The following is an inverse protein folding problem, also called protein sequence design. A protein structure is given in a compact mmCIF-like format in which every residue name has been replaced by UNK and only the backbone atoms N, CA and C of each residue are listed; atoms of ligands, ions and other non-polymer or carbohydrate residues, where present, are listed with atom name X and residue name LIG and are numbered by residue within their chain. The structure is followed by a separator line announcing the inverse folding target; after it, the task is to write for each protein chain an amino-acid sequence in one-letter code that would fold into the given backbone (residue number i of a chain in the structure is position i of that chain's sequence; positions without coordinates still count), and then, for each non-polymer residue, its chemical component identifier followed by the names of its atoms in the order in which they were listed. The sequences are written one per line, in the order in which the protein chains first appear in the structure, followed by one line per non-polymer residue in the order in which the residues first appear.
data_IF_096101517232
#
_entry.id   IF_096101517232
#
_cell.length_a   1.000
_cell.length_b   1.000
_cell.length_c   1.000
_cell.angle_alpha   90.00
_cell.angle_beta   90.00
_cell.angle_gamma   90.00
#
_symmetry.space_group_name_H-M   'P 1'
#
loop_
_entity.id
_entity.type
_entity.pdbx_description
1 polymer ?
#
# COMPACT_ATOMS: atom_id res chain seq x y z
N UNK A 1 -16.38 -43.61 -8.72
CA UNK A 1 -15.60 -43.13 -8.32
C UNK A 1 -15.18 -42.37 -8.83
N UNK A 2 -15.47 -40.72 -8.91
CA UNK A 2 -15.01 -40.12 -9.67
C UNK A 2 -13.21 -39.41 -9.76
N UNK A 3 -12.72 -39.27 -10.60
CA UNK A 3 -11.11 -39.07 -10.70
C UNK A 3 -11.20 -37.21 -11.10
N UNK A 4 -11.50 -36.52 -10.03
CA UNK A 4 -11.95 -34.98 -9.95
C UNK A 4 -10.56 -34.56 -8.94
N UNK A 5 -9.17 -34.99 -9.34
CA UNK A 5 -8.00 -34.17 -8.72
C UNK A 5 -7.03 -34.15 -10.07
N UNK A 6 -6.68 -32.81 -10.14
CA UNK A 6 -5.62 -32.65 -11.02
C UNK A 6 -6.44 -30.94 -11.82
N UNK A 7 -7.16 -30.56 -12.41
CA UNK A 7 -7.89 -29.11 -12.91
C UNK A 7 -7.50 -28.00 -12.52
N UNK A 8 -6.80 -27.92 -11.30
CA UNK A 8 -6.35 -26.32 -10.72
C UNK A 8 -4.91 -25.81 -11.03
N UNK A 9 -3.86 -26.81 -11.97
CA UNK A 9 -2.46 -26.02 -12.15
C UNK A 9 -2.14 -25.26 -12.98
N UNK A 10 -3.17 -25.03 -14.08
CA UNK A 10 -2.76 -24.35 -15.26
C UNK A 10 -2.91 -22.99 -15.55
N UNK A 11 -2.35 -22.48 -14.61
CA UNK A 11 -1.83 -20.77 -14.57
C UNK A 11 -1.27 -19.97 -15.51
N UNK A 12 -0.84 -20.52 -16.28
CA UNK A 12 -0.23 -20.02 -16.92
C UNK A 12 -0.27 -20.70 -18.35
N UNK A 13 -0.32 -19.68 -20.09
CA UNK A 13 -0.19 -20.32 -20.70
C UNK A 13 1.07 -20.30 -21.35
N UNK A 14 1.56 -21.87 -21.49
CA UNK A 14 2.68 -22.48 -22.12
C UNK A 14 2.87 -21.73 -23.73
N UNK A 15 3.01 -20.23 -23.49
CA UNK A 15 3.92 -20.21 -24.41
C UNK A 15 5.06 -21.07 -25.29
N UNK A 16 4.74 -21.41 -26.25
CA UNK A 16 6.05 -22.10 -27.27
C UNK A 16 7.47 -21.65 -27.33
N UNK A 17 8.37 -22.47 -26.60
CA UNK A 17 9.78 -22.15 -26.65
C UNK A 17 10.38 -21.25 -27.97
N UNK A 18 9.50 -21.75 -28.87
CA UNK A 18 9.63 -21.67 -30.44
C UNK A 18 9.30 -20.05 -30.54
N UNK A 19 7.91 -19.66 -29.75
CA UNK A 19 7.62 -18.79 -29.80
C UNK A 19 8.11 -17.98 -28.88
N UNK A 20 8.43 -18.01 -28.15
CA UNK A 20 9.65 -16.74 -27.29
C UNK A 20 10.69 -17.04 -28.22
N UNK A 21 11.44 -17.69 -28.82
CA UNK A 21 12.63 -17.49 -29.39
C UNK A 21 12.62 -16.91 -30.76
N UNK A 22 10.98 -16.78 -31.46
CA UNK A 22 11.34 -16.30 -33.01
C UNK A 22 10.81 -14.79 -32.26
N UNK A 23 10.28 -14.51 -31.28
CA UNK A 23 9.45 -12.96 -30.75
C UNK A 23 11.31 -12.51 -30.50
N UNK A 24 12.09 -13.30 -29.77
CA UNK A 24 13.55 -12.89 -28.61
C UNK A 24 14.23 -12.72 -30.26
N UNK A 25 14.10 -13.58 -31.48
CA UNK A 25 14.94 -13.20 -32.93
C UNK A 25 14.56 -12.09 -33.86
N UNK A 26 13.18 -11.84 -33.44
CA UNK A 26 12.66 -10.57 -34.38
C UNK A 26 12.44 -9.71 -33.75
N UNK A 27 12.98 -9.45 -32.43
CA UNK A 27 13.59 -8.36 -31.42
C UNK A 27 14.86 -7.95 -31.47
N UNK A 28 15.92 -8.85 -32.04
CA UNK A 28 16.68 -8.63 -32.13
C UNK A 28 17.32 -8.76 -33.53
N UNK A 29 16.78 -8.00 -34.16
CA UNK A 29 16.79 -8.03 -35.74
C UNK A 29 17.75 -6.71 -36.40
N UNK A 30 19.00 -6.97 -36.02
CA UNK A 30 20.33 -5.69 -35.89
C UNK A 30 19.53 -4.45 -37.74
N UNK A 31 19.08 -5.43 -38.59
CA UNK A 31 18.92 -4.06 -39.45
C UNK A 31 17.99 -3.46 -39.67
N UNK A 32 16.87 -3.67 -38.40
CA UNK A 32 15.46 -2.46 -37.93
C UNK A 32 16.79 -1.08 -37.34
N UNK A 33 17.69 -1.63 -36.72
CA UNK A 33 18.45 -0.58 -36.38
C UNK A 33 19.15 0.32 -36.77
N UNK A 34 19.76 0.06 -38.09
CA UNK A 34 20.16 1.12 -38.97
C UNK A 34 19.05 1.50 -39.76
N UNK A 35 17.61 1.35 -39.80
CA UNK A 35 17.12 2.23 -40.91
C UNK A 35 16.54 3.66 -40.61
N UNK A 36 16.43 4.45 -41.40
CA UNK A 36 16.23 5.95 -40.99
C UNK A 36 14.91 6.68 -39.98
N UNK A 37 14.57 5.60 -39.98
CA UNK A 37 12.73 5.71 -39.16
C UNK A 37 13.34 5.57 -38.15
N UNK A 38 14.38 4.97 -37.47
CA UNK A 38 14.91 3.94 -36.42
C UNK A 38 15.73 4.63 -35.65
N UNK A 39 16.47 5.64 -36.56
CA UNK A 39 18.05 6.84 -36.54
C UNK A 39 17.30 7.88 -36.72
N UNK A 40 16.15 8.33 -36.61
CA UNK A 40 15.29 9.73 -36.44
C UNK A 40 16.12 10.43 -35.14
N UNK A 41 17.09 11.57 -35.81
CA UNK A 41 17.17 12.19 -34.58
C UNK A 41 15.89 13.20 -34.16
N UNK A 42 15.08 12.72 -33.40
CA UNK A 42 13.81 14.05 -32.30
C UNK A 42 14.23 15.53 -32.20
N UNK A 43 14.09 16.39 -32.85
CA UNK A 43 14.54 17.18 -31.69
C UNK A 43 13.77 17.13 -30.73
N UNK A 44 14.45 17.85 -29.10
CA UNK A 44 13.42 17.52 -27.89
C UNK A 44 12.34 18.39 -28.17
N UNK A 45 11.58 18.84 -29.18
CA UNK A 45 9.81 19.02 -29.74
C UNK A 45 8.98 18.05 -29.98
N UNK A 46 9.76 16.88 -30.54
CA UNK A 46 9.58 15.64 -31.15
C UNK A 46 9.90 13.98 -30.19
N UNK A 47 10.40 14.53 -28.97
CA UNK A 47 10.13 12.82 -28.12
C UNK A 47 8.68 12.91 -27.62
N UNK A 48 8.32 11.57 -27.60
CA UNK A 48 7.01 11.21 -27.45
C UNK A 48 7.01 11.07 -25.85
N UNK A 49 5.65 11.94 -25.51
CA UNK A 49 5.68 11.72 -24.06
C UNK A 49 5.83 10.64 -23.59
N UNK A 50 6.27 10.86 -21.68
CA UNK A 50 6.47 9.46 -21.50
C UNK A 50 5.13 8.86 -20.95
N UNK A 51 4.99 7.91 -21.00
CA UNK A 51 3.62 6.95 -20.91
C UNK A 51 3.87 6.53 -19.36
N UNK A 52 2.82 6.74 -18.37
CA UNK A 52 3.15 5.93 -16.94
C UNK A 52 2.53 4.77 -17.21
N UNK A 53 2.23 3.79 -16.38
CA UNK A 53 1.19 2.51 -16.17
C UNK A 53 1.34 2.83 -14.28
N UNK A 54 0.13 2.25 -13.77
CA UNK A 54 -0.19 2.13 -12.55
C UNK A 54 -0.26 0.88 -12.14
N UNK A 55 0.61 1.06 -10.66
CA UNK A 55 0.79 -0.70 -10.32
C UNK A 55 0.08 -0.27 -8.96
N UNK A 56 -0.61 -1.70 -8.67
CA UNK A 56 -1.48 -1.32 -7.39
C UNK A 56 -0.43 -2.47 -6.16
N UNK A 57 -0.47 -2.47 -4.72
CA UNK A 57 0.10 -3.05 -4.10
C UNK A 57 -0.63 -3.16 -3.15
N UNK A 58 -1.49 -4.46 -2.18
CA UNK A 58 -1.50 -4.30 -1.05
C UNK A 58 -0.95 -4.47 0.07
N UNK A 59 -0.75 -3.80 0.89
CA UNK A 59 0.26 -3.30 2.20
C UNK A 59 -0.74 -3.66 3.09
N UNK A 60 -0.09 -4.49 3.97
CA UNK A 60 -0.61 -5.63 5.60
C UNK A 60 0.21 -4.81 6.56
N UNK A 61 -0.02 -3.93 7.65
CA UNK A 61 0.43 -3.98 8.80
C UNK A 61 -0.12 -4.22 10.11
N UNK A 62 0.56 -5.00 10.42
CA UNK A 62 0.08 -5.80 11.62
C UNK A 62 1.08 -5.31 13.07
N UNK A 63 0.37 -4.73 14.23
CA UNK A 63 1.23 -4.57 15.81
C UNK A 63 1.78 -5.90 16.34
N UNK A 64 1.48 -6.73 15.79
CA UNK A 64 2.23 -8.39 15.80
C UNK A 64 3.47 -8.51 15.41
N UNK A 65 3.94 -7.22 14.61
CA UNK A 65 5.05 -7.76 13.69
C UNK A 65 6.18 -6.78 14.17
N UNK A 66 5.48 -5.59 15.12
CA UNK A 66 6.39 -4.72 15.86
C UNK A 66 7.48 -4.88 16.59
N UNK A 67 8.53 -3.89 16.93
CA UNK A 67 9.58 -4.64 17.58
C UNK A 67 9.08 -4.05 18.89
N UNK A 68 8.93 -5.05 19.89
CA UNK A 68 8.20 -4.59 21.01
C UNK A 68 8.99 -3.73 22.09
N UNK A 69 10.22 -4.39 22.03
CA UNK A 69 11.42 -3.57 22.82
C UNK A 69 11.49 -2.19 22.10
N UNK A 70 11.61 -2.07 21.48
CA UNK A 70 11.23 -0.25 20.67
C UNK A 70 9.70 0.53 20.81
N UNK A 71 8.86 -0.86 20.81
CA UNK A 71 7.25 -0.19 20.72
C UNK A 71 6.39 -1.25 21.42
N UNK A 72 6.78 -0.63 22.55
CA UNK A 72 5.87 -2.04 23.64
C UNK A 72 4.03 -1.85 23.78
N UNK A 73 3.87 -0.43 23.12
CA UNK A 73 2.33 -0.28 23.28
C UNK A 73 1.94 -0.73 21.49
N UNK A 74 0.71 -1.14 21.35
CA UNK A 74 0.06 -1.39 20.19
C UNK A 74 -0.53 -0.49 19.43
N UNK A 75 -0.90 1.18 20.27
CA UNK A 75 -1.54 2.37 19.64
C UNK A 75 0.15 3.45 19.08
N UNK A 76 1.44 2.67 19.33
CA UNK A 76 2.36 3.45 18.72
C UNK A 76 3.36 2.52 18.06
N UNK A 77 3.67 2.26 17.12
CA UNK A 77 4.97 1.84 16.46
C UNK A 77 5.35 1.84 15.05
N UNK A 78 6.52 1.55 14.58
CA UNK A 78 6.88 1.61 12.94
C UNK A 78 7.07 0.04 12.37
N UNK A 79 6.79 -0.17 11.58
CA UNK A 79 7.18 -1.14 10.58
C UNK A 79 7.36 -1.07 9.26
N UNK A 80 8.76 -1.52 9.25
CA UNK A 80 10.38 -1.40 8.03
C UNK A 80 9.25 -2.69 6.70
N UNK A 81 9.27 -1.90 5.38
CA UNK A 81 8.68 -2.96 4.41
C UNK A 81 9.97 -3.89 4.15
N UNK A 82 9.93 -4.89 3.46
CA UNK A 82 10.82 -6.09 2.54
C UNK A 82 11.39 -4.97 1.60
N UNK A 83 10.59 -4.48 0.79
CA UNK A 83 10.35 -3.62 -0.44
C UNK A 83 10.49 -2.08 -0.28
N UNK A 84 10.77 -1.62 -1.06
CA UNK A 84 10.70 0.34 -0.80
C UNK A 84 9.48 0.30 -1.99
N UNK A 85 8.96 1.08 -1.66
CA UNK A 85 7.60 1.68 -2.81
C UNK A 85 8.15 2.63 -3.49
N UNK A 86 7.84 2.88 -4.55
CA UNK A 86 8.80 4.06 -5.37
C UNK A 86 7.68 4.84 -5.90
N UNK A 87 7.92 6.45 -6.69
CA UNK A 87 6.87 6.82 -7.27
C UNK A 87 5.27 6.69 -6.88
N UNK A 88 4.85 7.08 -5.32
CA UNK A 88 4.00 6.62 -5.16
C UNK A 88 2.68 7.33 -5.63
N UNK A 89 1.65 6.93 -6.11
CA UNK A 89 0.56 8.30 -6.57
C UNK A 89 -0.49 8.26 -5.96
N UNK A 90 -0.95 7.02 -5.36
CA UNK A 90 -2.18 6.94 -4.00
C UNK A 90 -1.61 5.96 -2.84
N UNK A 91 -2.47 6.26 -1.61
CA UNK A 91 -2.06 5.47 -0.63
C UNK A 91 -3.60 5.80 -0.02
N UNK A 92 -4.34 4.77 -0.14
CA UNK A 92 -5.84 4.17 -0.01
C UNK A 92 -5.89 3.38 1.70
N UNK A 93 -6.69 4.22 2.97
CA UNK A 93 -6.72 2.82 3.65
C UNK A 93 -8.24 1.66 3.22
N UNK A 94 -7.65 0.65 3.24
CA UNK A 94 -9.08 -0.47 3.12
C UNK A 94 -9.43 -0.94 4.15
N UNK A 95 -8.88 -1.67 5.39
CA UNK A 95 -9.28 -2.10 5.96
C UNK A 95 -8.69 -1.87 7.65
N UNK A 96 -9.22 -1.34 8.47
CA UNK A 96 -9.07 -1.66 10.03
C UNK A 96 -9.77 -2.76 10.67
N UNK A 97 -8.44 -2.83 11.53
CA UNK A 97 -8.93 -3.91 12.70
C UNK A 97 -8.12 -4.02 13.74
N UNK A 98 -8.95 -3.35 14.94
CA UNK A 98 -8.86 -2.72 16.02
C UNK A 98 -8.96 -3.39 17.06
N UNK A 99 -7.93 -3.46 18.72
CA UNK A 99 -8.81 -4.47 19.64
C UNK A 99 -10.42 -3.98 20.43
N UNK A 100 -11.02 -4.74 20.58
CA UNK A 100 -12.25 -4.32 21.41
C UNK A 100 -11.89 -3.94 23.57
N UNK A 101 -10.91 -3.00 23.31
CA UNK A 101 -10.29 -2.94 24.85
C UNK A 101 -10.55 -1.51 25.07
N UNK A 102 -10.45 -1.55 27.10
CA UNK A 102 -10.05 -0.43 27.59
C UNK A 102 -11.19 0.80 26.78
N UNK A 103 -12.66 0.26 26.75
CA UNK A 103 -13.52 0.98 26.63
C UNK A 103 -13.68 1.98 25.26
N UNK A 104 -13.01 1.28 24.21
CA UNK A 104 -12.75 2.05 22.40
C UNK A 104 -13.86 2.00 22.12
N UNK A 105 -14.86 1.60 22.76
CA UNK A 105 -16.68 1.78 22.36
C UNK A 105 -16.81 3.33 22.20
N UNK A 106 -16.55 3.80 23.39
CA UNK A 106 -16.86 4.82 23.79
C UNK A 106 -16.74 5.96 23.39
N UNK A 107 -15.35 5.42 22.27
CA UNK A 107 -14.81 6.71 21.96
C UNK A 107 -15.98 6.80 20.34
N UNK A 108 -16.27 8.75 20.13
CA UNK A 108 -17.06 8.77 18.76
C UNK A 108 -16.24 7.88 17.80
N UNK A 109 -15.04 8.15 17.43
CA UNK A 109 -13.91 7.48 16.51
C UNK A 109 -12.35 7.23 17.51
N UNK A 110 -11.62 7.20 16.02
CA UNK A 110 -10.59 6.92 16.62
C UNK A 110 -9.83 8.02 15.71
N UNK A 111 -8.07 8.32 15.29
CA UNK A 111 -7.50 9.29 14.53
C UNK A 111 -6.45 7.94 14.27
N UNK A 112 -6.19 7.50 12.67
CA UNK A 112 -5.00 6.63 12.14
C UNK A 112 -4.06 7.80 12.01
N UNK A 113 -2.57 8.17 12.34
CA UNK A 113 -1.78 8.63 12.04
C UNK A 113 -0.67 8.02 11.51
N UNK A 114 -0.57 8.16 10.21
CA UNK A 114 1.15 8.01 9.93
C UNK A 114 1.94 8.64 9.09
N UNK A 115 3.19 8.66 10.21
CA UNK A 115 4.12 10.01 10.15
C UNK A 115 4.53 10.02 8.89
N UNK A 116 4.74 9.21 7.93
CA UNK A 116 5.35 9.24 6.54
C UNK A 116 4.40 9.57 5.16
N UNK A 117 3.02 9.67 5.82
CA UNK A 117 1.92 10.13 5.13
C UNK A 117 1.17 11.77 5.60
N UNK A 118 1.84 13.01 5.39
CA UNK A 118 1.48 14.55 5.56
C UNK A 118 0.08 15.12 5.01
N UNK A 119 -0.65 16.05 5.04
CA UNK A 119 -1.71 16.42 4.64
C UNK A 119 -2.85 16.01 3.79
N UNK A 120 -3.09 15.09 4.61
CA UNK A 120 -4.10 14.33 4.37
C UNK A 120 -5.86 15.11 4.13
N UNK A 121 -5.95 15.69 5.34
CA UNK A 121 -7.91 16.38 5.58
C UNK A 121 -7.17 17.41 5.81
N UNK A 122 -8.31 18.22 5.29
CA UNK A 122 -8.09 19.83 5.80
C UNK A 122 -9.44 20.07 7.71
N UNK A 123 -8.89 20.45 8.15
CA UNK A 123 -9.51 20.42 9.55
C UNK A 123 -9.76 21.84 10.10
N UNK A 124 -10.70 21.61 10.97
CA UNK A 124 -9.97 23.12 12.00
C UNK A 124 -9.38 22.25 13.40
N UNK A 125 -9.20 20.47 13.67
CA UNK A 125 -8.51 20.34 14.59
C UNK A 125 -7.41 20.01 14.04
N UNK A 126 -6.23 20.13 14.63
CA UNK A 126 -4.94 20.14 14.03
C UNK A 126 -4.89 18.28 14.50
N UNK A 127 -5.10 18.01 15.21
CA UNK A 127 -4.84 16.26 15.42
C UNK A 127 -6.00 15.21 14.58
N UNK A 128 -7.01 16.23 13.95
CA UNK A 128 -7.30 15.39 12.76
C UNK A 128 -6.47 15.82 11.52
N UNK A 129 -6.33 17.03 10.88
CA UNK A 129 -5.74 17.49 9.87
C UNK A 129 -4.34 16.51 9.54
N UNK A 130 -3.03 16.25 11.16
CA UNK A 130 -2.02 15.81 11.37
C UNK A 130 -2.98 13.84 10.80
N UNK A 131 -3.97 13.57 10.72
CA UNK A 131 -4.36 12.14 10.86
C UNK A 131 -4.21 11.53 9.18
N UNK A 132 -4.23 10.45 8.97
CA UNK A 132 -4.58 9.76 7.90
C UNK A 132 -5.67 9.49 7.65
N UNK A 133 -6.57 8.82 8.64
CA UNK A 133 -8.17 8.83 8.74
C UNK A 133 -8.97 9.18 10.02
N UNK A 134 -9.81 9.05 9.91
CA UNK A 134 -10.92 9.03 10.78
C UNK A 134 -11.35 7.59 10.71
N UNK A 135 -10.93 6.68 11.80
CA UNK A 135 -11.71 5.23 12.30
C UNK A 135 -13.00 5.04 12.74
N UNK A 136 -13.98 5.33 12.36
CA UNK A 136 -15.54 5.13 12.77
C UNK A 136 -15.27 3.64 12.84
N UNK A 137 -16.09 3.60 14.01
CA UNK A 137 -16.00 1.75 14.51
C UNK A 137 -17.17 1.32 14.38
N UNK A 138 -17.10 0.06 14.22
CA UNK A 138 -18.47 -0.74 13.86
C UNK A 138 -18.89 -1.46 14.91
N UNK A 139 -19.78 -2.35 15.09
CA UNK A 139 -20.21 -2.23 16.60
C UNK A 139 -19.33 -4.13 16.31
N UNK A 140 -18.95 -3.94 17.03
CA UNK A 140 -17.94 -5.45 17.51
C UNK A 140 -18.79 -6.85 16.91
N UNK A 141 -18.49 -7.99 16.45
CA UNK A 141 -18.99 -9.42 16.29
C UNK A 141 -19.35 -9.86 17.72
N UNK A 142 -18.45 -9.78 18.71
CA UNK A 142 -18.79 -10.31 19.74
C UNK A 142 -17.97 -9.06 20.82
N UNK A 143 -18.73 -8.36 22.21
CA UNK A 143 -18.00 -7.26 22.90
C UNK A 143 -16.19 -8.37 23.42
N UNK A 144 -15.78 -7.44 23.80
CA UNK A 144 -14.49 -7.77 24.31
C UNK A 144 -13.18 -8.40 22.84
N UNK A 145 -13.37 -8.81 21.92
CA UNK A 145 -12.93 -9.16 20.82
C UNK A 145 -12.30 -7.72 20.25
N UNK A 146 -12.82 -7.97 18.44
CA UNK A 146 -12.53 -7.00 17.75
C UNK A 146 -13.32 -5.95 17.07
N UNK A 147 -13.19 -5.05 17.02
CA UNK A 147 -13.85 -4.04 15.72
C UNK A 147 -13.13 -3.73 14.80
N UNK A 148 -13.76 -3.89 13.65
CA UNK A 148 -13.76 -3.56 12.54
C UNK A 148 -14.01 -1.94 12.01
N UNK A 149 -13.53 -1.70 11.15
CA UNK A 149 -13.65 -0.09 10.76
C UNK A 149 -15.12 -0.20 9.75
N UNK A 150 -16.03 0.77 10.03
CA UNK A 150 -17.29 0.96 9.62
C UNK A 150 -16.72 2.06 8.22
N UNK A 151 -16.93 0.90 6.86
CA UNK A 151 -16.65 1.63 5.35
C UNK A 151 -17.72 2.19 4.91
N UNK A 152 -19.00 1.94 5.76
CA UNK A 152 -20.11 2.67 4.67
C UNK A 152 -20.37 4.25 5.56
N UNK A 153 -19.99 4.39 5.84
CA UNK A 153 -20.31 6.25 7.00
C UNK A 153 -18.79 6.52 6.22
N UNK A 154 -18.35 6.24 6.19
CA UNK A 154 -16.87 7.53 5.52
C UNK A 154 -16.61 7.05 4.39
N UNK A 155 -16.28 8.06 3.07
CA UNK A 155 -15.75 7.91 1.72
C UNK A 155 -14.02 7.45 2.04
N UNK A 156 -13.59 6.33 1.03
CA UNK A 156 -12.14 5.75 1.30
C UNK A 156 -11.49 7.09 1.50
N UNK A 157 -10.64 6.65 2.40
CA UNK A 157 -10.02 7.90 2.71
C UNK A 157 -8.35 7.61 1.94
N UNK A 158 -8.81 8.33 0.56
CA UNK A 158 -7.76 8.18 0.25
C UNK A 158 -6.27 9.60 -0.09
N UNK A 159 -5.21 9.36 -0.20
CA UNK A 159 -4.22 10.79 -0.19
C UNK A 159 -3.89 10.46 -1.41
N UNK A 160 -4.18 11.29 -2.39
CA UNK A 160 -3.58 11.56 -4.03
C UNK A 160 -2.39 12.71 -3.96
N UNK A 161 -1.37 12.24 -4.25
CA UNK A 161 -0.32 12.79 -4.46
C UNK A 161 0.15 13.97 -6.23
N UNK A 162 0.10 15.24 -5.98
CA UNK A 162 -0.36 15.67 -6.98
C UNK A 162 1.49 15.44 -7.62
N UNK A 163 2.71 15.37 -6.70
CA UNK A 163 3.50 14.96 -7.40
C UNK A 163 4.01 13.91 -6.11
N UNK A 164 4.37 12.77 -7.02
CA UNK A 164 4.73 11.33 -6.65
C UNK A 164 5.31 11.40 -5.52
N UNK A 165 4.76 10.31 -4.32
CA UNK A 165 5.92 10.68 -3.26
C UNK A 165 7.18 9.28 -3.39
N UNK A 166 8.64 10.36 -3.91
CA UNK A 166 9.37 10.01 -4.21
C UNK A 166 9.35 8.09 -4.09
N UNK A 167 9.33 8.04 -2.25
CA UNK A 167 9.49 6.24 -2.05
C UNK A 167 8.52 6.30 -0.34
N UNK A 168 8.22 4.95 -0.02
CA UNK A 168 7.81 4.86 1.38
C UNK A 168 8.75 3.45 1.47
N UNK A 169 9.54 3.37 2.37
CA UNK A 169 10.02 2.28 3.20
C UNK A 169 9.66 1.52 4.19
N UNK A 170 8.96 2.12 5.14
CA UNK A 170 8.15 2.19 6.39
C UNK A 170 7.06 2.69 6.89
N UNK A 171 5.99 2.43 7.64
CA UNK A 171 5.03 2.96 8.11
C UNK A 171 5.24 3.19 9.53
N UNK A 172 4.67 4.47 9.92
CA UNK A 172 5.12 4.39 11.92
C UNK A 172 3.55 4.87 11.97
N UNK A 173 2.69 4.15 12.48
CA UNK A 173 1.30 4.06 12.85
C UNK A 173 1.12 4.40 14.70
N UNK A 174 0.51 5.57 14.64
CA UNK A 174 -0.16 5.83 15.91
C UNK A 174 -1.67 6.02 16.08
N UNK A 175 -2.49 5.47 16.92
CA UNK A 175 -3.59 5.29 17.09
C UNK A 175 -3.94 6.47 17.87
N UNK A 176 -4.95 8.02 17.89
CA UNK A 176 -5.09 9.05 19.15
C UNK A 176 -6.31 8.17 19.04
N UNK A 177 -7.10 8.68 20.33
CA UNK A 177 -8.24 9.35 20.47
C UNK A 177 -8.75 10.31 20.05
N UNK A 178 -10.17 11.01 20.30
CA UNK A 178 -10.64 11.88 19.70
C UNK A 178 -10.07 13.15 20.38
N UNK A 179 -9.43 13.25 21.49
CA UNK A 179 -9.01 14.44 22.25
C UNK A 179 -7.40 14.71 21.58
N UNK A 180 -6.98 13.37 20.53
CA UNK A 180 -5.42 13.52 20.22
C UNK A 180 -4.62 12.79 21.13
N UNK A 181 -4.77 12.04 22.17
CA UNK A 181 -3.84 11.51 22.87
C UNK A 181 -3.76 10.12 22.51
N UNK A 182 -2.46 9.13 21.95
CA UNK A 182 -2.61 7.89 22.30
C UNK A 182 -3.48 6.88 22.83
N UNK A 183 -4.09 6.32 22.28
CA UNK A 183 -5.30 5.31 22.62
C UNK A 183 -4.66 4.75 23.96
N UNK A 184 -5.02 4.22 24.71
CA UNK A 184 -4.76 3.19 25.81
C UNK A 184 -5.47 1.64 25.25
N UNK A 185 -4.83 0.95 24.47
CA UNK A 185 -5.97 -0.84 24.00
C UNK A 185 -5.50 -1.53 25.51
N UNK A 186 -4.80 -1.33 26.37
CA UNK A 186 -4.36 -2.08 27.67
C UNK A 186 -2.79 -2.36 27.54
N UNK A 187 -2.59 -3.52 28.67
CA UNK A 187 -0.93 -3.59 28.32
C UNK A 187 -0.28 -4.92 27.71
N UNK A 188 -0.33 -4.97 26.94
CA UNK A 188 0.24 -6.18 26.16
C UNK A 188 1.68 -6.63 26.72
N UNK A 189 1.27 -7.13 27.60
CA UNK A 189 2.47 -8.30 28.40
C UNK A 189 2.26 -9.45 29.33
N UNK A 190 2.33 -10.66 28.57
CA UNK A 190 4.38 -10.95 28.11
C UNK A 190 4.33 -10.99 26.91
N UNK A 191 5.61 -11.29 26.86
CA UNK A 191 6.44 -11.88 25.21
C UNK A 191 5.51 -13.60 25.44
N UNK A 192 5.28 -13.54 24.29
CA UNK A 192 5.11 -12.86 22.77
C UNK A 192 3.85 -12.12 22.73
N UNK A 193 3.53 -10.85 21.77
CA UNK A 193 2.60 -9.94 22.06
C UNK A 193 1.35 -10.79 22.25
N UNK A 194 0.65 -10.35 23.05
CA UNK A 194 -0.92 -10.73 23.65
C UNK A 194 -2.04 -10.61 22.23
N UNK A 195 -2.56 -11.84 21.72
CA UNK A 195 -3.41 -11.63 20.31
C UNK A 195 -4.79 -10.71 21.08
N UNK A 196 -5.40 -10.66 22.11
CA UNK A 196 -6.41 -9.51 22.32
C UNK A 196 -6.18 -8.10 21.71
N UNK A 197 -4.66 -7.87 22.32
CA UNK A 197 -4.29 -6.01 21.75
C UNK A 197 -4.42 -5.89 20.71
N UNK A 198 -3.96 -6.87 19.83
CA UNK A 198 -2.98 -6.38 18.50
C UNK A 198 -4.13 -5.74 17.57
N UNK A 199 -3.26 -4.84 16.73
CA UNK A 199 -4.71 -4.30 15.66
C UNK A 199 -3.63 -4.29 14.13
N UNK A 200 -4.44 -4.55 13.20
CA UNK A 200 -3.82 -4.64 11.54
C UNK A 200 -4.59 -3.77 11.07
N UNK A 201 -4.20 -3.18 9.86
CA UNK A 201 -4.49 -1.90 9.06
C UNK A 201 -3.80 -2.64 7.25
N UNK A 202 -4.59 -2.74 6.44
CA UNK A 202 -4.65 -2.85 4.80
C UNK A 202 -4.85 -2.01 4.11
N UNK A 203 -3.64 -1.55 3.31
CA UNK A 203 -3.55 -0.49 2.76
C UNK A 203 -3.75 -0.65 1.37
N UNK A 204 -3.78 0.00 0.32
CA UNK A 204 -3.85 -0.11 -1.08
C UNK A 204 -2.92 1.12 -1.51
N UNK A 205 -1.79 0.58 -2.21
CA UNK A 205 -0.38 2.00 -3.07
C UNK A 205 -0.61 1.91 -4.16
N UNK A 206 -0.77 3.06 -5.13
CA UNK A 206 -0.47 2.67 -6.24
C UNK A 206 0.60 3.44 -6.94
N UNK A 207 1.73 2.79 -7.56
CA UNK A 207 2.85 3.51 -8.08
C UNK A 207 2.87 3.69 -9.34
N UNK A 208 3.24 4.70 -9.96
CA UNK A 208 3.35 4.82 -11.52
C UNK A 208 4.93 4.44 -11.83
N UNK A 209 5.17 3.70 -12.63
CA UNK A 209 5.91 2.53 -12.95
C UNK A 209 6.34 3.28 -14.60
N UNK A 210 7.36 4.01 -15.44
CA UNK A 210 7.58 4.09 -16.79
C UNK A 210 7.20 3.07 -17.56
N UNK A 211 6.51 3.08 -18.23
CA UNK A 211 5.97 2.39 -19.31
C UNK A 211 7.45 1.40 -20.49
N UNK A 212 7.33 0.17 -20.54
CA UNK A 212 8.49 -0.12 -21.00
C UNK A 212 8.75 -0.24 -22.62
N UNK A 213 7.48 -0.01 -23.05
CA UNK A 213 7.97 0.06 -24.59
C UNK A 213 7.95 1.47 -24.79
N UNK A 214 8.03 2.62 -24.06
CA UNK A 214 8.63 3.88 -24.44
C UNK A 214 10.07 4.12 -23.93
N UNK A 215 10.79 2.99 -22.72
CA UNK A 215 11.75 2.60 -23.03
C UNK A 215 13.24 1.96 -24.21
N UNK A 216 12.07 1.36 -25.04
CA UNK A 216 12.98 0.84 -26.22
C UNK A 216 13.84 1.76 -27.06
N UNK A 217 13.41 2.97 -27.30
CA UNK A 217 13.58 4.11 -28.13
C UNK A 217 15.01 5.00 -27.37
N UNK A 218 15.39 4.35 -26.37
CA UNK A 218 16.82 5.03 -26.10
C UNK A 218 17.85 4.47 -25.75
N UNK A 219 18.41 3.80 -26.85
CA UNK A 219 19.50 3.02 -27.15
C UNK A 219 20.63 4.64 -27.50
N UNK A 220 21.32 4.87 -26.31
CA UNK A 220 22.37 5.70 -26.19
C UNK A 220 23.28 5.43 -26.77
N UNK A 221 24.02 6.08 -28.14
CA UNK A 221 25.35 6.38 -28.62
C UNK A 221 26.28 6.40 -27.64
#
# INVERSE_FOLDING_TARGET
MSKRLGEHYNRYSESSFIESNQNQYNNQNYDVVYTNDSNAQYSISQEPDLQYEEKIHYLSISSKDRNVTAYPNVNHYSVKFPNEFKNIHSIELIQGIIPDQNDVQNEPYLLLQVDEIQDVMVSNDKNISNSFAILQLASPTRSGTFIQIDRRIHEYTVKCYDTPKAYLSKMTITILDSSGVPFNFGTDTPSPPNKAFQNTFIFKIVTLEKKRNALNHRNVY
#
